data_IF_303136814317
#
_entry.id   IF_303136814317
#
_cell.length_a   1.000
_cell.length_b   1.000
_cell.length_c   1.000
_cell.angle_alpha   90.00
_cell.angle_beta   90.00
_cell.angle_gamma   90.00
#
_symmetry.space_group_name_H-M   'P 1'
#
loop_
_entity.id
_entity.type
_entity.pdbx_description
1 polymer ?
#
# COMPACT_ATOMS: atom_id res chain seq x y z
N UNK A 1 -1.05 -6.27 1.53
CA UNK A 1 -1.16 -4.61 2.52
C UNK A 1 -0.41 -3.76 2.71
N UNK A 2 -0.40 -4.12 4.13
CA UNK A 2 1.25 -3.21 5.09
C UNK A 2 2.40 -3.28 4.56
N UNK A 3 2.86 -4.33 3.65
CA UNK A 3 4.28 -3.89 2.95
C UNK A 3 4.47 -3.68 1.86
N UNK A 4 3.84 -4.11 0.96
CA UNK A 4 2.98 -4.18 -0.26
C UNK A 4 2.76 -3.00 -1.04
N UNK A 5 1.66 -2.24 0.05
CA UNK A 5 0.73 -1.39 -0.58
C UNK A 5 -0.01 -1.42 -1.36
N UNK A 6 -0.39 -2.85 -1.81
CA UNK A 6 -1.10 -3.77 -2.26
C UNK A 6 -2.85 -3.28 -1.75
N UNK A 7 -3.90 -3.44 -2.82
CA UNK A 7 -5.21 -3.43 -2.86
C UNK A 7 -5.31 -4.72 -1.87
N UNK A 8 -6.65 -4.35 -1.39
CA UNK A 8 -7.33 -5.66 -0.31
C UNK A 8 -7.65 -6.78 -1.15
N UNK A 9 -8.43 -6.73 -2.25
CA UNK A 9 -9.03 -7.75 -3.39
C UNK A 9 -7.46 -8.24 -4.30
N UNK A 10 -6.88 -7.58 -4.51
CA UNK A 10 -5.34 -8.33 -4.62
C UNK A 10 -4.74 -9.54 -3.78
N UNK A 11 -5.01 -8.97 -2.55
CA UNK A 11 -4.17 -9.36 -1.14
C UNK A 11 -5.00 -11.00 -1.03
N UNK A 12 -6.25 -10.71 -1.63
CA UNK A 12 -7.42 -11.60 -1.54
C UNK A 12 -7.21 -12.82 -1.91
N UNK A 13 -7.49 -12.35 -3.61
CA UNK A 13 -7.16 -13.79 -4.27
C UNK A 13 -6.01 -14.22 -4.26
N UNK A 14 -4.82 -13.76 -4.06
CA UNK A 14 -3.36 -14.92 -3.74
C UNK A 14 -3.80 -15.23 -2.74
N UNK A 15 -4.16 -14.69 -1.33
CA UNK A 15 -4.24 -15.70 -0.18
C UNK A 15 -5.52 -16.76 -0.16
N UNK A 16 -6.67 -16.69 -1.49
CA UNK A 16 -7.88 -17.36 -1.62
C UNK A 16 -9.00 -17.13 -0.11
N UNK A 17 -8.69 -16.29 0.93
CA UNK A 17 -9.71 -15.51 1.48
C UNK A 17 -11.01 -14.86 0.51
N UNK A 18 -11.98 -14.47 1.54
CA UNK A 18 -12.86 -13.77 0.87
C UNK A 18 -12.55 -12.21 1.75
N UNK A 19 -12.68 -11.34 0.99
CA UNK A 19 -12.36 -10.08 1.26
C UNK A 19 -13.17 -9.40 2.73
N UNK A 20 -14.24 -9.44 2.70
CA UNK A 20 -14.41 -9.20 4.42
C UNK A 20 -13.81 -10.01 5.36
N UNK A 21 -12.90 -10.99 4.81
CA UNK A 21 -12.21 -12.13 6.03
C UNK A 21 -10.57 -11.30 6.16
N UNK A 22 -10.55 -10.80 5.10
CA UNK A 22 -9.27 -10.47 4.87
C UNK A 22 -9.61 -8.74 5.75
N UNK A 23 -10.71 -8.35 5.28
CA UNK A 23 -10.50 -6.90 5.80
C UNK A 23 -10.58 -6.85 7.79
N UNK A 24 -10.98 -7.66 7.91
CA UNK A 24 -10.88 -8.27 9.57
C UNK A 24 -9.79 -8.62 10.06
N UNK A 25 -9.17 -9.05 9.68
CA UNK A 25 -7.58 -9.25 10.19
C UNK A 25 -7.01 -8.24 9.57
N UNK A 26 -6.87 -7.41 8.68
CA UNK A 26 -6.36 -6.18 8.52
C UNK A 26 -6.81 -5.22 9.63
N UNK A 27 -7.55 -5.00 10.24
CA UNK A 27 -8.24 -4.21 11.30
C UNK A 27 -7.63 -4.75 12.84
N UNK A 28 -7.43 -6.17 12.85
CA UNK A 28 -7.23 -6.89 14.32
C UNK A 28 -5.82 -6.41 14.03
N UNK A 29 -5.12 -6.58 12.74
CA UNK A 29 -3.23 -6.15 13.14
C UNK A 29 -3.45 -5.05 13.30
N UNK A 30 -3.97 -4.12 12.51
CA UNK A 30 -3.87 -2.78 12.84
C UNK A 30 -3.99 -2.09 14.35
N UNK A 31 -5.30 -2.58 14.72
CA UNK A 31 -5.24 -2.49 16.67
C UNK A 31 -3.87 -2.85 17.23
N UNK A 32 -3.56 -3.81 17.25
CA UNK A 32 -2.56 -4.77 17.71
C UNK A 32 -1.09 -3.82 17.41
N UNK A 33 -1.08 -3.10 16.28
CA UNK A 33 0.27 -2.22 15.84
C UNK A 33 0.08 -0.88 16.85
N UNK A 34 -1.25 -0.64 16.96
CA UNK A 34 -1.26 0.95 17.19
C UNK A 34 -1.39 1.04 18.75
N UNK A 35 -1.52 -0.07 19.44
CA UNK A 35 -1.30 -0.53 20.80
C UNK A 35 -0.17 -1.10 21.37
N UNK A 36 0.84 -0.94 20.46
CA UNK A 36 2.27 -0.88 20.74
C UNK A 36 3.20 0.20 19.96
N UNK A 37 2.56 1.26 19.55
CA UNK A 37 2.91 2.28 18.53
C UNK A 37 3.50 3.27 19.49
N UNK A 38 3.09 3.40 20.62
CA UNK A 38 3.91 4.30 21.70
C UNK A 38 5.12 3.93 22.25
N UNK A 39 5.09 2.34 22.06
CA UNK A 39 6.84 1.95 22.16
C UNK A 39 7.95 2.04 21.84
N UNK A 40 7.18 1.82 20.00
CA UNK A 40 8.00 2.53 19.54
C UNK A 40 8.09 3.11 18.59
N UNK A 41 7.40 4.35 18.42
CA UNK A 41 7.78 5.69 17.97
C UNK A 41 7.67 6.64 19.09
N UNK A 42 8.71 6.80 19.31
CA UNK A 42 9.61 7.77 20.49
C UNK A 42 9.60 8.83 19.73
N UNK A 43 9.60 10.55 20.07
CA UNK A 43 10.16 11.37 19.50
C UNK A 43 10.90 12.00 20.59
N UNK A 44 11.28 11.69 21.62
CA UNK A 44 12.04 12.01 22.99
C UNK A 44 11.23 13.33 23.28
N UNK A 45 12.17 13.90 24.35
CA UNK A 45 11.78 15.42 24.80
C UNK A 45 12.49 16.61 24.13
N UNK A 46 11.80 17.90 24.27
CA UNK A 46 12.09 18.62 23.65
C UNK A 46 13.60 19.56 23.52
N UNK A 47 14.21 19.04 23.35
CA UNK A 47 15.49 18.93 23.42
C UNK A 47 16.65 18.56 22.37
N UNK A 48 15.88 18.11 21.25
CA UNK A 48 16.79 17.74 20.11
C UNK A 48 17.44 18.46 19.22
N UNK A 49 18.83 17.67 19.88
CA UNK A 49 20.19 18.00 18.90
C UNK A 49 19.69 17.40 17.51
N UNK A 50 18.20 16.81 16.97
CA UNK A 50 18.05 16.49 15.68
C UNK A 50 17.59 17.60 15.21
N UNK A 51 17.30 18.82 15.20
CA UNK A 51 16.44 19.45 14.97
C UNK A 51 18.32 20.79 13.96
N UNK A 52 19.26 20.46 14.99
CA UNK A 52 20.80 20.71 14.40
C UNK A 52 21.19 20.31 13.46
N UNK A 53 21.29 18.51 13.90
CA UNK A 53 21.64 17.92 12.86
C UNK A 53 21.16 18.17 11.91
N UNK A 54 19.60 17.87 11.19
CA UNK A 54 19.46 18.28 10.17
C UNK A 54 19.22 19.40 9.19
N UNK A 55 19.60 20.59 10.07
CA UNK A 55 20.28 21.96 9.65
C UNK A 55 21.63 21.83 9.33
N UNK A 56 22.51 21.10 9.92
CA UNK A 56 23.49 21.33 9.65
C UNK A 56 24.20 20.68 8.34
N UNK A 57 23.25 19.36 8.22
CA UNK A 57 23.69 18.88 6.96
C UNK A 57 23.03 18.99 5.93
N UNK A 58 21.81 19.50 6.08
CA UNK A 58 21.04 20.13 4.71
C UNK A 58 20.25 21.68 4.47
N UNK A 59 20.58 22.59 5.87
CA UNK A 59 19.86 23.59 5.72
C UNK A 59 18.40 23.09 6.10
N UNK A 60 17.84 22.45 6.66
CA UNK A 60 16.36 21.75 7.10
C UNK A 60 16.24 22.36 8.75
N UNK A 61 15.40 23.59 8.92
CA UNK A 61 15.54 24.09 9.92
C UNK A 61 14.01 23.24 10.42
N UNK A 62 14.17 23.03 11.92
CA UNK A 62 13.03 22.62 13.02
C UNK A 62 12.84 20.88 11.98
N UNK A 63 13.61 20.15 11.57
CA UNK A 63 13.00 18.90 11.29
C UNK A 63 13.54 18.32 12.75
N UNK A 64 12.43 17.44 13.57
CA UNK A 64 12.46 16.15 14.61
C UNK A 64 12.40 14.98 14.41
N UNK A 65 12.55 14.50 12.84
CA UNK A 65 12.82 13.15 12.21
C UNK A 65 12.44 13.11 10.87
N UNK A 66 12.89 11.52 10.60
CA UNK A 66 12.36 11.62 8.87
C UNK A 66 11.50 10.39 8.66
N UNK A 67 10.90 10.16 8.03
CA UNK A 67 9.84 9.33 8.35
C UNK A 67 9.99 8.59 6.24
N UNK A 68 10.76 7.34 6.30
CA UNK A 68 10.66 6.67 4.96
C UNK A 68 9.09 6.36 4.64
N UNK A 69 8.78 6.76 3.33
CA UNK A 69 7.22 6.59 3.32
C UNK A 69 7.17 5.79 1.58
N UNK A 70 6.64 4.84 1.13
CA UNK A 70 6.32 4.05 -0.16
C UNK A 70 5.22 5.36 -0.92
N UNK A 71 5.94 6.18 -1.81
CA UNK A 71 4.89 7.19 -2.80
C UNK A 71 4.13 5.84 -3.39
N UNK A 72 2.52 5.42 -3.20
CA UNK A 72 1.33 4.89 -3.83
C UNK A 72 0.78 5.99 -4.90
N UNK A 73 0.83 5.58 -5.68
CA UNK A 73 0.18 6.59 -6.60
C UNK A 73 -1.29 6.31 -6.56
N UNK A 74 -2.26 7.35 -6.13
CA UNK A 74 -3.63 7.92 -5.66
C UNK A 74 -4.07 7.47 -7.19
N UNK A 75 -5.06 6.27 -7.82
CA UNK A 75 -5.59 6.19 -9.09
C UNK A 75 -6.64 7.24 -8.77
N UNK A 76 -7.01 7.75 -9.89
CA UNK A 76 -7.77 8.87 -10.43
C UNK A 76 -9.38 7.94 -10.07
N UNK A 77 -10.26 8.21 -9.63
CA UNK A 77 -11.63 7.59 -9.80
C UNK A 77 -12.16 7.55 -11.43
N UNK A 78 -11.45 7.91 -12.00
CA UNK A 78 -12.05 8.25 -13.24
C UNK A 78 -12.52 6.47 -13.30
N UNK A 79 -13.55 6.84 -14.27
CA UNK A 79 -14.86 5.71 -14.18
C UNK A 79 -14.10 4.49 -14.97
N UNK A 80 -13.25 3.69 -14.51
CA UNK A 80 -12.67 2.26 -15.13
C UNK A 80 -14.07 1.37 -15.11
N UNK A 81 -14.97 1.34 -16.04
CA UNK A 81 -16.49 0.98 -16.77
C UNK A 81 -16.30 -0.99 -15.70
N UNK A 82 -14.79 -1.23 -15.34
CA UNK A 82 -14.66 -2.29 -15.06
C UNK A 82 -13.50 -2.21 -13.92
N UNK A 83 -13.32 -2.61 -12.76
CA UNK A 83 -12.40 -2.70 -12.23
C UNK A 83 -11.71 -4.37 -11.83
N UNK A 84 -10.48 -4.58 -12.03
CA UNK A 84 -9.87 -5.83 -12.07
C UNK A 84 -9.17 -6.36 -13.23
N UNK A 85 -8.16 -6.87 -13.10
CA UNK A 85 -7.03 -7.79 -14.23
C UNK A 85 -8.07 -8.84 -14.47
N UNK A 86 -9.50 -8.96 -14.54
CA UNK A 86 -10.18 -10.14 -14.82
C UNK A 86 -10.57 -9.43 -16.07
N UNK A 87 -10.38 -8.53 -16.32
CA UNK A 87 -11.01 -7.43 -18.14
C UNK A 87 -10.01 -8.35 -18.79
N UNK A 88 -8.97 -8.32 -18.76
CA UNK A 88 -7.67 -8.77 -20.00
C UNK A 88 -8.05 -10.24 -20.01
N UNK A 89 -8.57 -10.89 -19.07
CA UNK A 89 -8.42 -12.29 -19.51
C UNK A 89 -10.10 -12.68 -20.17
N UNK A 90 -10.80 -11.72 -19.41
CA UNK A 90 -12.67 -12.19 -20.62
C UNK A 90 -12.06 -11.84 -21.98
N UNK A 91 -11.77 -10.57 -22.45
CA UNK A 91 -11.48 -9.93 -23.31
C UNK A 91 -10.97 -11.15 -23.98
N UNK A 92 -9.67 -11.85 -23.60
CA UNK A 92 -8.50 -13.05 -24.45
C UNK A 92 -10.18 -14.37 -24.33
N UNK A 93 -10.55 -14.38 -23.50
CA UNK A 93 -11.19 -15.28 -23.42
C UNK A 93 -12.15 -15.53 -25.05
N UNK A 94 -12.80 -14.09 -25.07
CA UNK A 94 -13.91 -13.74 -26.00
C UNK A 94 -13.66 -12.96 -26.95
N UNK A 95 -11.88 -12.56 -27.24
CA UNK A 95 -11.49 -12.19 -28.53
C UNK A 95 -11.05 -13.08 -29.94
N UNK A 96 -11.13 -13.24 -31.01
CA UNK A 96 -10.81 -13.66 -31.73
C UNK A 96 -9.35 -13.76 -32.00
N UNK A 97 -8.53 -12.82 -31.57
CA UNK A 97 -6.71 -13.53 -31.25
C UNK A 97 -6.56 -14.50 -30.63
N UNK A 98 -7.69 -15.04 -30.03
CA UNK A 98 -7.39 -16.11 -29.03
C UNK A 98 -7.25 -17.49 -30.47
N UNK A 99 -8.71 -17.46 -30.88
CA UNK A 99 -8.72 -18.38 -31.91
C UNK A 99 -7.50 -18.37 -32.82
N UNK A 100 -7.27 -16.87 -33.62
CA UNK A 100 -6.32 -16.90 -34.47
C UNK A 100 -4.30 -17.59 -33.66
N UNK A 101 -4.08 -17.14 -32.43
CA UNK A 101 -3.20 -17.76 -31.55
C UNK A 101 -3.18 -18.98 -31.51
N UNK A 102 -3.90 -19.91 -31.13
CA UNK A 102 -4.20 -20.69 -30.86
C UNK A 102 -4.27 -22.12 -32.31
N UNK A 103 -3.84 -21.60 -33.21
CA UNK A 103 -3.37 -22.42 -34.78
C UNK A 103 -2.31 -22.33 -35.20
N UNK A 104 -1.38 -21.63 -34.37
CA UNK A 104 0.28 -21.88 -34.42
C UNK A 104 1.21 -22.34 -33.21
#
# INVERSE_FOLDING_TARGET
FFATGSYQQCTSDILGISQPSLSRAISNVTQIILENAKVFVNFGNSNDGRKFDFYSLAGFPNVIGAIDGTHIKIQSPGVVKWPGSTHDSFIWKNSSLRENLNYT
#
